data_IF_942461776912
#
_entry.id   IF_942461776912
#
_cell.length_a   1.000
_cell.length_b   1.000
_cell.length_c   1.000
_cell.angle_alpha   90.00
_cell.angle_beta   90.00
_cell.angle_gamma   90.00
#
_symmetry.space_group_name_H-M   'P 1'
#
loop_
_entity.id
_entity.type
_entity.pdbx_description
1 polymer ?
#
# COMPACT_ATOMS: atom_id res chain seq x y z
N UNK A 1 -16.89 -19.14 -8.94
CA UNK A 1 -16.26 -17.78 -9.44
C UNK A 1 -15.97 -17.42 -7.86
N UNK A 2 -14.70 -17.98 -7.15
CA UNK A 2 -14.37 -17.89 -6.04
C UNK A 2 -14.07 -15.64 -6.29
N UNK A 3 -14.81 -15.08 -5.66
CA UNK A 3 -14.65 -13.47 -5.53
C UNK A 3 -13.35 -13.41 -5.50
N UNK A 4 -11.95 -13.38 -5.72
CA UNK A 4 -10.87 -12.76 -5.15
C UNK A 4 -11.27 -11.55 -4.07
N UNK A 5 -10.48 -11.94 -3.42
CA UNK A 5 -10.74 -11.28 -1.61
C UNK A 5 -10.02 -9.85 -2.11
N UNK A 6 -10.89 -8.91 -1.96
CA UNK A 6 -10.42 -7.62 -2.36
C UNK A 6 -10.71 -6.11 -2.02
N UNK A 7 -9.79 -5.37 -1.45
CA UNK A 7 -9.82 -4.48 -0.44
C UNK A 7 -10.08 -3.30 -1.77
N UNK A 8 -11.42 -2.40 -1.17
CA UNK A 8 -11.73 -1.49 -2.12
C UNK A 8 -11.78 0.15 -1.15
N UNK A 9 -11.10 0.76 -1.97
CA UNK A 9 -10.50 1.89 -1.49
C UNK A 9 -12.09 2.97 -2.47
N UNK A 10 -12.76 3.88 -1.57
CA UNK A 10 -13.35 4.86 -2.23
C UNK A 10 -12.88 6.04 -1.74
N UNK A 11 -12.75 7.29 -2.63
CA UNK A 11 -12.09 8.30 -2.26
C UNK A 11 -13.13 9.43 -3.08
N UNK A 12 -13.67 10.10 -2.31
CA UNK A 12 -15.13 11.12 -2.51
C UNK A 12 -16.04 10.22 -3.18
N UNK A 13 -16.19 11.21 -3.99
CA UNK A 13 -16.92 10.86 -5.92
C UNK A 13 -16.34 9.95 -7.11
N UNK A 14 -15.07 10.23 -6.34
CA UNK A 14 -14.00 8.63 -7.90
C UNK A 14 -14.10 7.67 -7.72
N UNK A 15 -14.17 6.91 -9.06
CA UNK A 15 -14.20 5.27 -9.10
C UNK A 15 -13.66 4.63 -7.59
N UNK A 16 -14.48 3.34 -7.50
CA UNK A 16 -13.50 2.74 -6.55
C UNK A 16 -12.54 2.12 -6.41
N UNK A 17 -11.05 2.25 -6.13
CA UNK A 17 -10.35 1.76 -6.34
C UNK A 17 -10.06 0.12 -5.60
N UNK A 18 -9.67 -0.83 -6.68
CA UNK A 18 -9.65 -2.37 -5.82
C UNK A 18 -8.09 -2.81 -6.02
N UNK A 19 -8.15 -3.89 -4.71
CA UNK A 19 -6.45 -4.32 -4.62
C UNK A 19 -6.71 -5.56 -4.00
N UNK A 20 -6.22 -6.54 -4.98
CA UNK A 20 -5.90 -7.82 -4.62
C UNK A 20 -5.49 -8.25 -3.16
N UNK A 21 -5.97 -8.30 -2.31
CA UNK A 21 -5.12 -9.08 -1.14
C UNK A 21 -4.54 -9.99 -0.85
N UNK A 22 -3.23 -10.02 -0.70
CA UNK A 22 -1.86 -10.91 -1.13
C UNK A 22 -1.13 -11.12 0.64
N UNK A 23 -2.04 -10.64 1.88
CA UNK A 23 -1.35 -11.09 2.82
C UNK A 23 -0.83 -12.52 3.15
N UNK A 24 -1.99 -13.24 2.34
CA UNK A 24 -1.62 -14.77 2.81
C UNK A 24 -0.38 -15.18 2.07
N UNK A 25 0.52 -14.22 0.80
CA UNK A 25 1.15 -14.84 -0.04
C UNK A 25 2.42 -14.17 0.68
N UNK A 26 2.15 -12.93 0.63
CA UNK A 26 3.51 -12.34 1.71
C UNK A 26 3.75 -12.63 3.41
N UNK A 27 2.51 -13.13 3.65
CA UNK A 27 2.57 -13.42 5.59
C UNK A 27 2.36 -11.80 6.37
N UNK A 28 3.01 -12.28 7.73
CA UNK A 28 3.11 -11.24 8.37
C UNK A 28 4.48 -9.98 8.60
N UNK A 29 5.56 -10.43 7.39
CA UNK A 29 6.56 -9.47 6.94
C UNK A 29 6.17 -8.34 7.70
N UNK A 30 6.96 -7.53 8.02
CA UNK A 30 7.28 -6.55 9.31
C UNK A 30 8.37 -5.55 8.69
N UNK A 31 7.93 -4.67 8.13
CA UNK A 31 8.99 -3.45 7.32
C UNK A 31 9.20 -2.18 7.98
N UNK A 32 10.39 -2.15 8.74
CA UNK A 32 10.10 -0.82 9.82
C UNK A 32 9.86 0.00 9.19
N UNK A 33 8.94 0.91 9.89
CA UNK A 33 8.47 2.24 9.84
C UNK A 33 9.39 3.54 9.08
N UNK A 34 10.42 3.63 9.96
CA UNK A 34 11.36 4.53 9.59
C UNK A 34 12.05 4.75 8.10
N UNK A 35 12.06 3.61 6.78
CA UNK A 35 11.80 3.65 5.73
C UNK A 35 10.80 4.90 5.12
N UNK A 36 9.73 5.06 5.82
CA UNK A 36 8.82 5.81 5.24
C UNK A 36 9.36 7.60 5.47
N UNK A 37 10.77 7.46 6.35
CA UNK A 37 11.63 9.41 6.50
C UNK A 37 12.05 8.94 5.20
N UNK A 38 12.46 8.42 4.61
CA UNK A 38 13.17 8.39 3.10
C UNK A 38 12.27 9.35 2.05
N UNK A 39 10.48 9.00 2.26
CA UNK A 39 9.32 9.43 1.47
C UNK A 39 8.99 10.58 1.74
N UNK A 40 9.01 10.62 2.79
CA UNK A 40 8.97 11.65 3.82
C UNK A 40 9.22 13.17 3.64
N UNK A 41 10.20 13.00 3.89
CA UNK A 41 11.31 14.19 3.89
C UNK A 41 11.44 14.89 2.45
N UNK A 42 11.44 14.11 1.23
CA UNK A 42 11.29 14.27 -0.12
C UNK A 42 10.12 14.94 -0.53
N UNK A 43 8.89 15.04 0.74
CA UNK A 43 7.81 15.78 0.39
C UNK A 43 7.01 15.02 -0.59
N UNK A 44 6.86 13.54 -0.78
CA UNK A 44 6.43 12.99 -2.23
C UNK A 44 5.00 12.03 -1.46
N UNK A 45 4.24 13.21 -0.67
CA UNK A 45 3.11 12.36 -0.14
C UNK A 45 1.91 13.26 -0.85
N UNK A 46 0.93 12.31 -1.12
CA UNK A 46 -0.49 12.73 -1.03
C UNK A 46 -1.27 12.76 -0.18
N UNK A 47 -2.69 13.40 0.13
CA UNK A 47 -3.48 13.03 1.20
C UNK A 47 -4.57 13.12 0.57
N UNK A 48 -5.59 12.44 0.72
CA UNK A 48 -6.82 12.10 0.63
C UNK A 48 -8.18 11.40 1.40
N UNK A 49 -8.85 12.21 1.59
CA UNK A 49 -10.10 11.49 2.04
C UNK A 49 -10.10 10.21 1.46
N UNK A 50 -10.77 9.10 2.48
CA UNK A 50 -11.09 7.72 1.60
C UNK A 50 -12.05 6.74 3.02
N UNK A 51 -12.38 6.05 2.13
CA UNK A 51 -13.44 5.16 2.90
C UNK A 51 -12.91 3.68 2.18
N UNK A 52 -11.81 2.70 3.03
CA UNK A 52 -11.18 1.52 2.75
C UNK A 52 -12.03 0.79 3.95
N UNK A 53 -12.85 -0.63 2.51
CA UNK A 53 -13.50 -1.72 3.22
C UNK A 53 -12.14 -2.81 3.00
N UNK A 54 -12.48 -3.85 3.64
CA UNK A 54 -11.79 -5.49 3.85
C UNK A 54 -12.44 -6.59 2.63
N UNK A 55 -11.78 -7.40 2.84
CA UNK A 55 -11.98 -8.12 1.66
C UNK A 55 -13.41 -9.27 1.91
N UNK A 56 -14.36 -8.68 3.24
CA UNK A 56 -15.30 -9.19 3.81
C UNK A 56 -16.37 -8.13 3.85
N UNK A 57 -15.48 -6.98 2.73
CA UNK A 57 -17.11 -5.96 2.75
C UNK A 57 -17.18 -5.00 4.28
N UNK A 58 -15.90 -5.17 5.26
CA UNK A 58 -16.38 -5.03 6.53
C UNK A 58 -15.53 -3.10 6.16
N UNK A 59 -15.70 -2.19 7.25
CA UNK A 59 -15.56 -1.25 7.16
C UNK A 59 -13.80 -1.24 7.71
N UNK A 60 -12.66 -0.11 7.52
CA UNK A 60 -11.63 -0.10 7.88
C UNK A 60 -11.49 1.28 7.88
N UNK A 61 -10.17 1.30 9.41
CA UNK A 61 -10.13 2.98 9.70
C UNK A 61 -8.46 3.18 8.53
N UNK A 62 -8.75 3.96 7.66
CA UNK A 62 -8.09 4.46 6.54
C UNK A 62 -6.96 5.15 6.79
N UNK A 63 -6.73 5.89 8.61
CA UNK A 63 -5.72 6.73 8.75
C UNK A 63 -4.83 5.14 9.44
N UNK A 64 -4.95 4.25 9.61
CA UNK A 64 -3.97 2.77 9.59
C UNK A 64 -3.56 2.79 8.78
N UNK A 65 -3.78 3.07 7.22
CA UNK A 65 -3.35 2.51 5.79
C UNK A 65 -2.20 3.34 5.19
N UNK A 66 -1.97 3.17 4.42
CA UNK A 66 -1.24 4.01 3.77
C UNK A 66 -0.93 3.37 2.11
N UNK A 67 -0.57 4.13 1.42
CA UNK A 67 -0.78 3.12 -0.05
C UNK A 67 0.61 3.88 -1.04
N UNK A 68 1.43 2.77 -1.21
CA UNK A 68 2.88 2.68 -1.84
C UNK A 68 2.75 2.73 -3.08
N UNK A 69 2.33 3.93 -3.72
CA UNK A 69 3.17 4.25 -5.56
C UNK A 69 4.10 4.32 -5.84
N UNK A 70 4.90 3.50 -6.84
CA UNK A 70 5.76 3.23 -6.91
C UNK A 70 5.72 2.59 -8.63
N UNK A 71 7.00 3.21 -9.31
CA UNK A 71 6.74 2.46 -10.93
C UNK A 71 8.18 1.31 -11.25
N UNK A 72 7.78 0.56 -12.00
CA UNK A 72 8.46 -0.74 -12.15
C UNK A 72 8.31 -1.29 -13.34
N UNK A 73 9.43 -1.68 -14.27
CA UNK A 73 9.63 -2.06 -15.35
C UNK A 73 8.87 -0.72 -16.39
N UNK A 74 8.46 0.59 -15.70
CA UNK A 74 7.65 1.76 -16.76
C UNK A 74 6.20 1.53 -16.38
N UNK A 75 5.96 0.42 -15.86
CA UNK A 75 4.43 0.74 -15.02
C UNK A 75 4.23 0.92 -13.59
N UNK A 76 3.19 1.98 -13.48
CA UNK A 76 2.87 2.29 -12.22
C UNK A 76 1.84 0.86 -11.23
N UNK A 77 1.96 0.60 -10.11
CA UNK A 77 1.47 -0.45 -9.17
C UNK A 77 1.24 0.24 -7.89
N UNK A 78 0.53 0.23 -7.24
CA UNK A 78 0.24 1.12 -5.68
C UNK A 78 -0.09 -0.82 -5.00
N UNK A 79 0.53 -0.66 -3.66
CA UNK A 79 0.70 -1.35 -2.45
C UNK A 79 -0.32 -0.76 -1.47
N UNK A 80 -1.41 -1.55 -1.23
CA UNK A 80 -1.38 -1.17 0.50
C UNK A 80 -1.17 -1.84 1.63
N UNK A 81 -0.40 -0.88 2.19
CA UNK A 81 0.06 -1.37 3.15
C UNK A 81 -0.69 -0.84 4.61
N UNK A 82 -1.07 -1.52 5.96
CA UNK A 82 -1.33 -1.06 7.03
C UNK A 82 -0.25 -0.69 8.00
N UNK A 83 -0.31 0.71 8.23
CA UNK A 83 0.64 1.24 9.04
C UNK A 83 0.00 1.26 11.29
N UNK A 84 0.89 1.22 11.88
CA UNK A 84 1.42 0.60 13.00
C UNK A 84 0.85 -0.47 13.84
N UNK A 85 1.35 -1.15 12.88
CA UNK A 85 1.87 -2.50 13.94
C UNK A 85 3.40 -2.72 14.57
N UNK A 86 3.33 -2.35 15.41
CA UNK A 86 4.69 -2.03 16.78
C UNK A 86 5.32 -1.21 15.93
N UNK A 87 5.29 0.05 15.46
CA UNK A 87 6.00 1.57 14.65
C UNK A 87 6.43 0.28 13.44
N UNK A 88 5.92 -0.62 12.36
CA UNK A 88 6.23 -1.26 11.49
C UNK A 88 4.42 -1.45 10.78
N UNK A 89 5.00 -1.41 9.06
CA UNK A 89 4.40 -1.53 8.05
C UNK A 89 4.22 -3.14 8.06
N UNK A 90 2.64 -3.62 7.36
CA UNK A 90 2.46 -4.58 6.61
C UNK A 90 1.74 -4.52 5.76
N UNK A 91 2.73 -5.20 4.40
CA UNK A 91 1.93 -5.31 3.40
C UNK A 91 0.72 -6.08 2.83
N UNK A 92 -0.16 -5.51 2.58
CA UNK A 92 -1.35 -5.95 2.29
C UNK A 92 -2.30 -6.61 1.14
N UNK A 93 -2.16 -5.68 0.21
CA UNK A 93 -2.72 -5.72 -1.07
C UNK A 93 -1.94 -4.56 -1.74
N UNK A 94 -2.77 -5.58 -3.54
CA UNK A 94 -1.66 -4.80 -4.71
C UNK A 94 -3.17 -4.61 -5.87
N UNK A 95 -2.76 -3.50 -6.66
CA UNK A 95 -3.78 -2.88 -7.22
C UNK A 95 -3.52 -3.62 -8.78
N UNK A 96 -2.51 -4.43 -9.04
CA UNK A 96 -2.38 -4.88 -9.75
C UNK A 96 -2.53 -6.49 -10.22
N UNK A 97 -2.93 -7.10 -10.75
CA UNK A 97 -2.44 -8.35 -11.08
C UNK A 97 -1.75 -9.52 -11.47
N UNK A 98 -0.66 -8.70 -12.25
CA UNK A 98 0.41 -9.44 -12.71
C UNK A 98 1.08 -9.15 -11.18
N UNK A 99 1.71 -8.47 -10.55
CA UNK A 99 1.99 -8.18 -9.10
C UNK A 99 1.05 -8.79 -8.10
N UNK A 100 0.06 -9.48 -8.10
CA UNK A 100 -0.87 -10.16 -7.43
C UNK A 100 0.14 -11.73 -7.04
N UNK A 101 0.20 -11.68 -8.88
CA UNK A 101 1.10 -13.18 -9.00
C UNK A 101 2.11 -13.24 -9.21
N UNK A 102 3.15 -12.49 -9.32
CA UNK A 102 4.70 -12.65 -8.33
C UNK A 102 4.64 -13.13 -6.82
N UNK A 103 6.25 -13.52 -6.89
CA UNK A 103 6.72 -14.28 -5.98
C UNK A 103 6.26 -13.56 -4.58
N UNK A 104 6.55 -13.56 -3.17
CA UNK A 104 6.47 -13.26 -2.14
C UNK A 104 7.83 -12.22 -1.75
N UNK A 105 8.96 -13.20 -1.96
CA UNK A 105 10.40 -12.60 -1.91
C UNK A 105 10.50 -11.22 -2.97
N UNK A 106 9.85 -11.29 -4.63
CA UNK A 106 10.07 -10.29 -5.12
C UNK A 106 8.86 -9.36 -4.60
N UNK A 107 8.00 -9.44 -3.89
CA UNK A 107 7.07 -8.30 -3.41
C UNK A 107 7.49 -7.77 -2.50
N UNK A 108 8.11 -8.51 -1.03
CA UNK A 108 9.02 -7.69 -0.41
C UNK A 108 9.85 -7.36 -0.51
N UNK A 109 10.88 -7.47 -1.63
CA UNK A 109 12.25 -6.74 -2.12
C UNK A 109 11.68 -5.21 -2.88
N UNK A 110 10.70 -5.63 -3.96
CA UNK A 110 10.04 -4.30 -4.25
C UNK A 110 9.59 -2.88 -3.05
N UNK A 111 9.26 -3.89 -2.05
CA UNK A 111 8.21 -2.67 -1.35
C UNK A 111 9.38 -2.18 -0.84
N UNK A 112 10.43 -2.81 -0.29
CA UNK A 112 11.05 -2.25 1.01
C UNK A 112 12.11 -1.34 0.10
N UNK A 113 12.51 -1.74 -1.29
CA UNK A 113 13.34 -0.75 -2.32
C UNK A 113 12.96 0.18 -2.66
N UNK A 114 11.93 0.18 -2.77
CA UNK A 114 10.84 1.38 -3.04
C UNK A 114 10.88 2.33 -1.61
N UNK A 115 11.00 1.78 -0.52
CA UNK A 115 10.86 2.99 0.56
C UNK A 115 12.48 3.48 0.77
N UNK A 116 13.47 2.51 0.60
CA UNK A 116 14.64 2.90 0.33
C UNK A 116 15.49 3.44 -0.21
N UNK A 117 14.84 3.57 -1.28
CA UNK A 117 15.83 4.16 -2.87
C UNK A 117 14.24 4.60 -3.47
N UNK A 118 13.37 5.60 -2.94
CA UNK A 118 12.36 6.61 -3.60
C UNK A 118 12.45 7.14 -4.88
N UNK A 119 13.44 7.46 -5.24
CA UNK A 119 13.94 8.09 -6.77
C UNK A 119 14.21 7.04 -7.65
N UNK A 120 14.72 5.52 -7.29
CA UNK A 120 14.70 4.63 -8.37
C UNK A 120 13.31 3.88 -8.90
N UNK A 121 12.33 4.11 -7.90
CA UNK A 121 10.59 3.48 -8.22
C UNK A 121 9.96 4.83 -8.44
N UNK A 122 10.13 5.98 -8.49
CA UNK A 122 9.69 7.15 -8.31
C UNK A 122 8.48 6.99 -7.66
N UNK A 123 8.99 6.45 -6.40
CA UNK A 123 7.58 6.41 -5.53
C UNK A 123 6.77 7.65 -4.68
N UNK A 124 6.00 7.19 -4.44
CA UNK A 124 5.05 8.33 -3.61
C UNK A 124 4.06 7.83 -2.89
N UNK A 125 3.66 8.49 -1.54
CA UNK A 125 2.86 8.24 -0.91
C UNK A 125 1.38 8.26 -0.57
N UNK A 126 0.25 7.46 -0.72
CA UNK A 126 -0.81 8.29 -0.31
C UNK A 126 -1.31 7.64 0.87
N UNK A 127 -1.45 9.21 2.07
CA UNK A 127 -2.42 9.02 3.13
C UNK A 127 -3.98 9.29 3.47
N UNK A 128 -4.12 9.14 4.03
CA UNK A 128 -5.55 9.45 4.36
C UNK A 128 -5.18 10.61 5.21
N UNK A 129 -6.32 11.98 5.04
CA UNK A 129 -5.95 13.19 5.37
C UNK A 129 -5.71 13.06 7.23
N UNK A 130 -6.74 12.15 7.58
CA UNK A 130 -6.52 12.31 9.27
C UNK A 130 -5.21 11.02 9.75
N UNK A 131 -4.24 10.91 8.89
CA UNK A 131 -3.02 9.92 8.83
C UNK A 131 -2.09 10.60 9.82
N UNK A 132 -1.47 10.06 10.73
CA UNK A 132 -0.04 10.01 11.70
C UNK A 132 1.34 9.82 11.38
N UNK A 133 1.32 9.85 9.91
CA UNK A 133 2.19 9.53 9.42
C UNK A 133 2.67 10.50 9.25
N UNK A 134 4.04 11.03 10.04
CA UNK A 134 4.16 12.89 9.80
C UNK A 134 5.22 12.67 8.32
#
# INVERSE_FOLDING_TARGET
MSSKDTWKLQKDDSPIDEFTDIRRKVGNQVIRAYLLDTVVDRGSIDRVPGRLRGPKNEFKDFAKFLILQLSVDGSSVRFLAESGVYENLRIVAVDSNDFAERDSEDLIRIFTDALDKPEQYNTKLVLSDDSKVR
#
